data_IF_972855799300
#
_entry.id   IF_972855799300
#
_cell.length_a   1.000
_cell.length_b   1.000
_cell.length_c   1.000
_cell.angle_alpha   90.00
_cell.angle_beta   90.00
_cell.angle_gamma   90.00
#
_symmetry.space_group_name_H-M   'P 1'
#
loop_
_entity.id
_entity.type
_entity.pdbx_description
1 polymer ?
#
# COMPACT_ATOMS: atom_id res chain seq x y z
N UNK A 1 0.81 28.46 -2.10
CA UNK A 1 0.39 26.84 -2.55
C UNK A 1 0.29 26.24 -1.08
N UNK A 2 -0.49 25.10 -1.00
CA UNK A 2 -0.79 24.11 0.05
C UNK A 2 -0.72 22.63 -0.63
N UNK A 3 0.17 22.11 -0.25
CA UNK A 3 1.07 20.90 -1.00
C UNK A 3 1.32 19.64 0.18
N UNK A 4 0.12 19.17 0.50
CA UNK A 4 0.67 18.17 2.04
C UNK A 4 2.19 17.38 1.81
N UNK A 5 1.98 16.56 1.11
CA UNK A 5 3.08 15.51 0.34
C UNK A 5 4.42 16.01 0.00
N UNK A 6 4.32 17.80 -0.48
CA UNK A 6 5.55 18.15 -1.32
C UNK A 6 5.84 17.94 -2.69
N UNK A 7 5.18 17.30 -3.36
CA UNK A 7 5.29 16.56 -4.74
C UNK A 7 4.76 17.20 -5.49
N UNK A 8 4.54 18.48 -5.78
CA UNK A 8 4.42 19.70 -6.94
C UNK A 8 4.89 20.44 -6.86
N UNK A 9 5.48 21.32 -8.16
CA UNK A 9 6.03 22.99 -8.23
C UNK A 9 5.13 23.00 -9.07
N UNK A 10 4.98 24.69 -8.93
CA UNK A 10 4.33 25.46 -10.02
C UNK A 10 5.41 26.45 -10.15
N UNK A 11 5.44 26.74 -11.41
CA UNK A 11 6.19 27.63 -11.96
C UNK A 11 5.20 28.89 -11.75
N UNK A 12 5.74 30.13 -11.59
CA UNK A 12 4.94 31.17 -10.86
C UNK A 12 5.05 32.61 -12.45
N UNK A 13 5.46 32.25 -13.38
CA UNK A 13 5.34 33.03 -14.23
C UNK A 13 4.37 32.37 -15.31
N UNK A 14 4.36 30.67 -15.85
CA UNK A 14 3.58 30.39 -16.34
C UNK A 14 2.86 29.43 -16.86
N UNK A 15 2.85 29.33 -14.90
CA UNK A 15 1.85 27.84 -14.70
C UNK A 15 2.19 26.80 -14.42
N UNK A 16 3.10 26.20 -15.20
CA UNK A 16 3.20 24.77 -15.13
C UNK A 16 3.71 24.09 -13.94
N UNK A 17 2.96 22.39 -14.21
CA UNK A 17 3.11 22.15 -12.80
C UNK A 17 4.11 20.97 -13.16
N UNK A 18 4.75 20.91 -12.07
CA UNK A 18 5.58 19.38 -12.66
C UNK A 18 5.63 18.93 -11.18
N UNK A 19 5.94 17.25 -11.44
CA UNK A 19 6.25 16.36 -10.39
C UNK A 19 7.92 16.99 -9.72
N UNK A 20 8.09 16.66 -8.41
CA UNK A 20 9.73 16.53 -8.02
C UNK A 20 10.02 16.08 -7.03
N UNK A 21 8.91 15.01 -6.31
CA UNK A 21 9.00 13.79 -5.84
C UNK A 21 7.81 12.62 -6.58
N UNK A 22 8.27 11.42 -5.92
CA UNK A 22 7.53 10.38 -6.36
C UNK A 22 6.48 9.99 -5.76
N UNK A 23 5.22 10.04 -6.64
CA UNK A 23 3.86 9.70 -6.23
C UNK A 23 3.35 8.72 -5.92
N UNK A 24 2.91 8.64 -4.54
CA UNK A 24 2.42 7.53 -4.00
C UNK A 24 0.82 7.63 -4.06
N UNK A 25 0.29 6.51 -4.29
CA UNK A 25 -0.96 6.27 -4.10
C UNK A 25 -1.79 5.77 -2.38
N UNK A 26 -1.19 5.25 -2.16
CA UNK A 26 -0.65 4.41 -0.72
C UNK A 26 -1.16 5.60 0.37
N UNK A 27 -0.10 6.72 0.19
CA UNK A 27 0.15 7.84 0.84
C UNK A 27 -0.81 8.32 1.94
N UNK A 28 -0.86 8.78 3.12
CA UNK A 28 -1.66 9.23 3.91
C UNK A 28 -2.61 10.40 3.84
N UNK A 29 -2.07 11.16 2.47
CA UNK A 29 -2.36 12.42 1.41
C UNK A 29 -3.33 11.96 0.53
N UNK A 30 -3.74 10.92 0.07
CA UNK A 30 -4.30 10.65 -0.69
C UNK A 30 -5.49 10.05 -0.39
N UNK A 31 -7.26 10.31 -0.90
CA UNK A 31 -8.17 10.01 -0.67
C UNK A 31 -8.94 9.53 -1.59
N UNK A 32 -9.06 8.16 -1.45
CA UNK A 32 -10.20 7.62 -2.60
C UNK A 32 -9.14 7.81 -3.79
N UNK A 33 -8.00 7.45 -4.10
CA UNK A 33 -7.17 7.79 -5.44
C UNK A 33 -7.25 9.27 -5.59
N UNK A 34 -7.57 10.36 -4.20
CA UNK A 34 -7.47 11.98 -5.17
C UNK A 34 -6.43 12.55 -4.33
N UNK A 35 -5.81 13.29 -4.89
CA UNK A 35 -5.03 14.14 -4.13
C UNK A 35 -4.94 15.39 -4.48
N UNK A 36 -5.38 16.31 -3.74
CA UNK A 36 -5.91 17.86 -3.63
C UNK A 36 -4.55 18.83 -3.00
N UNK A 37 -4.04 19.30 -4.19
CA UNK A 37 -3.46 20.68 -4.01
C UNK A 37 -4.14 22.19 -4.09
N UNK A 38 -4.13 23.19 -3.26
CA UNK A 38 -4.95 24.68 -3.65
C UNK A 38 -3.77 25.28 -3.97
N UNK A 39 -3.56 26.32 -5.01
CA UNK A 39 -2.85 27.70 -5.43
C UNK A 39 -3.56 28.56 -5.23
N UNK A 40 -3.31 29.93 -4.98
CA UNK A 40 -3.46 31.52 -5.31
C UNK A 40 -2.95 31.35 -6.39
N UNK A 41 -3.10 32.44 -7.31
CA UNK A 41 -2.75 33.45 -8.14
C UNK A 41 -2.89 35.12 -7.86
N UNK A 42 -2.23 35.65 -8.23
CA UNK A 42 -2.46 37.23 -7.65
C UNK A 42 -2.26 37.71 -9.12
N UNK A 43 -2.84 38.94 -9.36
CA UNK A 43 -2.16 39.66 -10.38
C UNK A 43 -1.12 40.63 -10.23
N UNK A 44 -0.90 41.60 -10.90
CA UNK A 44 -0.26 43.31 -11.22
C UNK A 44 -0.61 44.19 -11.10
N UNK A 45 -1.91 43.72 -10.40
CA UNK A 45 -2.88 45.24 -10.26
C UNK A 45 -2.73 45.88 -9.02
N UNK A 46 -3.02 47.28 -9.15
CA UNK A 46 -2.73 47.96 -7.60
C UNK A 46 -4.34 48.95 -7.56
N UNK A 47 -5.26 47.97 -6.55
CA UNK A 47 -4.62 46.71 -5.60
C UNK A 47 -4.68 45.77 -6.07
N UNK A 48 -3.79 44.87 -5.89
CA UNK A 48 -3.76 43.37 -6.61
C UNK A 48 -5.00 42.33 -6.38
N UNK A 49 -5.62 41.95 -7.68
CA UNK A 49 -6.44 40.47 -7.05
C UNK A 49 -6.03 39.45 -7.15
N UNK A 50 -6.96 38.49 -6.51
CA UNK A 50 -6.46 37.11 -6.21
C UNK A 50 -7.83 36.57 -5.92
N UNK A 51 -7.38 35.15 -6.66
CA UNK A 51 -8.25 33.92 -7.21
C UNK A 51 -7.13 32.35 -6.05
N UNK A 52 -7.96 31.88 -6.10
CA UNK A 52 -7.98 30.35 -5.74
C UNK A 52 -8.18 29.42 -6.54
N UNK A 53 -7.41 28.24 -6.53
CA UNK A 53 -7.66 27.04 -7.37
C UNK A 53 -7.49 25.90 -6.73
N UNK A 54 -8.09 24.51 -6.90
CA UNK A 54 -7.49 23.36 -6.69
C UNK A 54 -7.69 22.35 -7.80
N UNK A 55 -6.09 21.66 -7.77
CA UNK A 55 -6.22 21.17 -7.99
C UNK A 55 -6.36 19.56 -7.65
N UNK A 56 -7.00 18.58 -8.47
CA UNK A 56 -7.01 17.64 -7.78
C UNK A 56 -7.14 16.60 -9.02
N UNK A 57 -5.86 15.66 -8.37
CA UNK A 57 -4.79 14.45 -9.24
C UNK A 57 -5.93 13.38 -8.84
N UNK A 58 -6.08 12.72 -10.01
CA UNK A 58 -6.14 10.90 -9.54
C UNK A 58 -5.16 10.33 -10.19
N UNK A 59 -4.72 9.65 -8.69
CA UNK A 59 -3.54 8.76 -8.93
C UNK A 59 -4.07 7.65 -9.51
N UNK A 60 -2.85 6.77 -10.49
CA UNK A 60 -3.09 5.69 -10.92
C UNK A 60 -2.32 4.38 -9.59
N UNK A 61 -2.89 3.50 -9.16
CA UNK A 61 -2.65 2.00 -8.89
C UNK A 61 -1.56 1.73 -10.08
N UNK A 62 0.09 1.47 -8.86
CA UNK A 62 0.83 -0.35 -9.40
C UNK A 62 1.08 -0.69 -8.43
N UNK A 63 1.91 -1.99 -9.01
CA UNK A 63 2.27 -2.91 -8.36
C UNK A 63 3.48 -2.60 -7.41
N UNK A 64 3.43 -1.82 -6.35
CA UNK A 64 5.22 -1.48 -5.99
C UNK A 64 4.84 -1.83 -4.61
N UNK A 65 4.25 -2.12 -3.50
CA UNK A 65 4.02 -2.96 -2.59
C UNK A 65 4.02 -4.37 -2.80
N UNK A 66 4.50 -5.70 -1.78
CA UNK A 66 4.17 -6.32 -2.01
C UNK A 66 3.58 -7.15 -0.94
N UNK A 67 3.13 -8.34 -0.71
CA UNK A 67 2.16 -9.18 0.02
C UNK A 67 2.84 -9.04 0.91
N UNK A 68 2.22 -8.45 2.27
CA UNK A 68 2.51 -8.83 3.59
C UNK A 68 2.12 -10.02 4.62
N UNK A 69 2.55 -10.90 5.16
CA UNK A 69 1.87 -12.20 5.97
C UNK A 69 1.60 -11.98 7.46
N UNK A 70 0.24 -11.67 7.97
CA UNK A 70 0.28 -11.65 9.13
C UNK A 70 -0.08 -12.98 9.91
N UNK A 71 0.31 -13.60 11.17
CA UNK A 71 1.46 -12.63 12.11
C UNK A 71 2.83 -12.93 11.38
N UNK A 72 3.48 -11.91 11.54
CA UNK A 72 5.13 -12.18 10.77
C UNK A 72 5.86 -13.01 11.64
N UNK A 73 5.98 -13.11 12.92
CA UNK A 73 6.38 -14.58 13.55
C UNK A 73 5.48 -15.17 14.58
N UNK A 74 5.45 -16.67 14.66
CA UNK A 74 4.93 -17.09 15.30
C UNK A 74 6.08 -18.42 16.27
N UNK A 75 5.81 -18.59 17.75
CA UNK A 75 6.13 -20.02 18.46
C UNK A 75 5.12 -20.55 18.59
N UNK A 76 5.44 -21.85 18.41
CA UNK A 76 4.43 -23.15 18.24
C UNK A 76 5.15 -24.49 18.97
N UNK A 77 4.36 -24.68 20.37
CA UNK A 77 5.05 -25.78 20.56
C UNK A 77 4.26 -27.35 20.14
N UNK A 78 5.25 -28.22 20.55
CA UNK A 78 4.61 -29.69 19.96
C UNK A 78 3.81 -30.28 20.84
N UNK A 79 3.23 -29.52 22.27
CA UNK A 79 2.44 -30.28 23.37
C UNK A 79 0.52 -29.64 22.87
N UNK A 80 -0.01 -30.74 23.11
CA UNK A 80 -1.18 -30.96 22.66
C UNK A 80 -2.39 -29.50 22.42
N UNK A 81 -2.65 -29.09 21.33
CA UNK A 81 -3.89 -28.27 20.47
C UNK A 81 -3.64 -26.88 21.18
N UNK A 82 -3.96 -26.11 20.59
CA UNK A 82 -4.06 -26.30 18.80
C UNK A 82 -2.49 -25.87 18.18
N UNK A 83 -2.55 -26.64 17.33
CA UNK A 83 -0.94 -27.05 16.63
C UNK A 83 -0.95 -26.13 15.30
N UNK A 84 -2.11 -25.18 15.09
CA UNK A 84 -2.36 -24.44 14.12
C UNK A 84 -2.28 -23.07 14.23
N UNK A 85 -1.92 -21.95 13.55
CA UNK A 85 -2.36 -21.11 13.59
C UNK A 85 -2.83 -20.36 12.03
N UNK A 86 -3.90 -19.54 11.89
CA UNK A 86 -3.93 -18.66 11.12
C UNK A 86 -3.37 -17.65 10.13
N UNK A 87 -2.83 -17.60 9.48
CA UNK A 87 -2.21 -16.59 8.52
C UNK A 87 -3.07 -16.19 7.40
N UNK A 88 -2.68 -14.79 7.39
CA UNK A 88 -3.56 -13.58 6.72
C UNK A 88 -2.52 -13.21 5.54
N UNK A 89 -2.73 -12.89 4.56
CA UNK A 89 -2.25 -11.73 3.38
C UNK A 89 -2.61 -10.66 3.24
N UNK A 90 -1.56 -9.49 3.00
CA UNK A 90 -2.58 -8.00 2.88
C UNK A 90 -1.59 -7.61 1.83
N UNK A 91 -1.71 -6.47 1.21
CA UNK A 91 -1.11 -5.70 0.19
C UNK A 91 -2.33 -4.18 -0.15
N UNK A 92 -1.52 -3.32 0.14
CA UNK A 92 -1.97 -2.40 0.43
C UNK A 92 -2.81 -1.70 -1.01
N UNK A 93 -1.86 -2.00 -2.26
CA UNK A 93 -2.44 -1.97 -3.39
C UNK A 93 -3.90 -1.99 -3.55
N UNK A 94 -4.26 -1.74 -5.02
CA UNK A 94 -5.98 -2.08 -5.60
C UNK A 94 -5.64 -3.57 -6.37
N UNK A 95 -6.80 -3.99 -6.55
CA UNK A 95 -7.28 -5.02 -7.40
C UNK A 95 -6.81 -3.94 -8.66
N UNK A 96 -6.07 -4.88 -9.60
CA UNK A 96 -5.50 -6.52 -9.49
C UNK A 96 -3.74 -6.26 -8.54
N UNK A 97 -3.74 -5.55 -8.84
CA UNK A 97 -2.07 -5.30 -8.14
C UNK A 97 -1.93 -5.88 -6.92
N UNK A 98 -3.00 -6.02 -5.63
CA UNK A 98 -3.48 -6.71 -4.65
C UNK A 98 -3.87 -8.28 -4.90
N UNK A 99 -4.44 -8.90 -3.87
CA UNK A 99 -5.29 -10.33 -3.91
C UNK A 99 -6.04 -10.39 -5.05
N UNK A 100 -6.42 -12.05 -5.40
CA UNK A 100 -5.78 -13.28 -4.41
C UNK A 100 -4.54 -13.78 -4.23
N UNK A 101 -4.14 -13.75 -3.47
CA UNK A 101 -2.86 -14.24 -2.59
C UNK A 101 -2.75 -15.67 -3.46
N UNK A 102 -1.12 -16.20 -3.33
CA UNK A 102 -1.25 -17.90 -3.26
C UNK A 102 -0.54 -18.16 -2.00
N UNK A 103 -0.60 -19.16 -0.98
CA UNK A 103 0.29 -19.21 0.09
C UNK A 103 1.38 -20.59 -0.15
N UNK A 104 2.43 -20.81 0.19
CA UNK A 104 3.59 -21.77 -0.25
C UNK A 104 4.55 -21.74 0.97
N UNK A 105 4.75 -23.17 1.66
CA UNK A 105 5.79 -23.19 2.34
C UNK A 105 7.53 -23.14 1.46
N UNK A 106 8.16 -22.17 2.46
CA UNK A 106 9.55 -22.25 1.81
C UNK A 106 9.96 -23.38 1.18
N UNK A 107 10.74 -23.80 0.48
CA UNK A 107 11.54 -24.80 -0.20
C UNK A 107 12.90 -25.13 0.68
N UNK A 108 13.65 -24.01 1.37
CA UNK A 108 14.51 -24.21 2.46
C UNK A 108 14.11 -23.62 3.52
N UNK A 109 14.84 -24.14 4.60
CA UNK A 109 15.48 -25.43 4.48
C UNK A 109 14.42 -26.95 4.57
N UNK A 110 15.04 -27.57 3.79
CA UNK A 110 14.11 -28.95 2.97
C UNK A 110 13.30 -29.35 3.77
N UNK A 111 13.76 -29.52 5.38
CA UNK A 111 12.80 -30.27 6.35
C UNK A 111 11.10 -29.18 6.77
N UNK A 112 11.20 -27.91 6.69
CA UNK A 112 9.95 -27.28 6.31
C UNK A 112 8.78 -28.06 6.21
N UNK A 113 8.78 -28.81 5.21
CA UNK A 113 7.91 -29.36 4.31
C UNK A 113 7.57 -31.14 5.38
N UNK A 114 8.28 -31.20 5.77
CA UNK A 114 8.12 -32.31 6.47
C UNK A 114 7.40 -32.13 8.12
N UNK A 115 7.99 -31.17 8.38
CA UNK A 115 7.24 -30.69 9.97
C UNK A 115 6.08 -29.77 9.78
N UNK A 116 5.60 -28.78 8.87
CA UNK A 116 4.65 -28.13 8.58
C UNK A 116 3.80 -28.19 7.11
N UNK A 117 2.32 -27.66 7.79
CA UNK A 117 1.44 -28.07 6.28
C UNK A 117 0.95 -26.70 6.69
N UNK A 118 0.81 -26.53 5.03
CA UNK A 118 -0.09 -24.95 4.93
C UNK A 118 -1.31 -25.34 4.05
N UNK A 119 -2.39 -25.06 4.45
CA UNK A 119 -3.91 -25.42 4.49
C UNK A 119 -4.18 -23.68 3.78
N UNK A 120 -4.77 -23.63 2.69
CA UNK A 120 -5.33 -22.56 1.76
C UNK A 120 -6.96 -22.41 1.94
N UNK A 121 -7.07 -21.37 2.53
CA UNK A 121 -8.79 -21.05 2.59
C UNK A 121 -9.43 -20.53 1.40
N UNK A 122 -8.59 -18.96 1.18
CA UNK A 122 -8.81 -18.41 0.01
C UNK A 122 -7.58 -17.45 -0.24
N UNK A 123 -8.02 -16.62 -1.23
CA UNK A 123 -7.00 -15.68 -1.57
C UNK A 123 -6.35 -14.47 -0.63
N UNK A 124 -7.37 -14.99 0.73
CA UNK A 124 -6.45 -13.69 2.15
C UNK A 124 -6.11 -14.59 2.95
N UNK A 125 -6.50 -16.24 3.50
CA UNK A 125 -6.81 -16.84 4.82
C UNK A 125 -5.92 -17.82 4.05
N UNK A 126 -4.86 -18.41 4.93
CA UNK A 126 -4.69 -20.20 5.02
C UNK A 126 -4.41 -20.60 6.54
N UNK A 127 -3.98 -21.43 6.60
CA UNK A 127 -3.68 -22.23 7.97
C UNK A 127 -2.45 -22.71 7.97
N UNK A 128 -1.39 -22.81 8.89
CA UNK A 128 -0.21 -23.37 8.93
C UNK A 128 -0.23 -23.94 10.28
N UNK A 129 0.52 -25.51 10.08
CA UNK A 129 -0.02 -26.50 11.31
C UNK A 129 1.34 -27.20 11.23
N UNK A 130 1.35 -27.57 12.34
CA UNK A 130 2.73 -28.08 13.22
C UNK A 130 2.65 -29.46 13.21
N UNK A 131 2.80 -30.38 12.45
CA UNK A 131 2.93 -31.89 12.80
C UNK A 131 1.37 -32.39 12.43
N UNK A 132 0.68 -32.00 11.62
CA UNK A 132 -0.43 -33.33 11.47
C UNK A 132 -0.31 -34.23 10.93
N UNK A 133 -0.85 -35.37 11.26
CA UNK A 133 -0.43 -37.01 10.65
C UNK A 133 -2.04 -37.06 11.33
#
# INVERSE_FOLDING_TARGET
MYDPANWLEIDPVNGRISTIAILDRESPYVKNNLYNVTFMASDNGIPPASGTGTLQMYLLDINDNAPHVFPPEVEMCEKPDPNAINITASDPDLTPNAGPFVFELANRPSDVRRNWTLNRINGQYGIMCLLCY
#
